data_IF_463173523721
#
_entry.id   IF_463173523721
#
_cell.length_a   1.000
_cell.length_b   1.000
_cell.length_c   1.000
_cell.angle_alpha   90.00
_cell.angle_beta   90.00
_cell.angle_gamma   90.00
#
_symmetry.space_group_name_H-M   'P 1'
#
loop_
_entity.id
_entity.type
_entity.pdbx_description
1 polymer ?
#
# COMPACT_ATOMS: atom_id res chain seq x y z
N UNK A 1 -17.44 -5.97 -11.93
CA UNK A 1 -17.11 -6.29 -10.49
C UNK A 1 -16.81 -5.33 -9.94
N UNK A 2 -16.66 -4.94 -8.73
CA UNK A 2 -16.53 -3.89 -8.43
C UNK A 2 -15.04 -3.91 -7.78
N UNK A 3 -14.34 -3.70 -7.33
CA UNK A 3 -13.07 -3.95 -6.55
C UNK A 3 -13.26 -3.73 -5.13
N UNK A 4 -12.75 -4.69 -3.78
CA UNK A 4 -13.58 -4.57 -3.22
C UNK A 4 -11.94 -4.98 -2.34
N UNK A 5 -11.99 -4.53 -0.89
CA UNK A 5 -11.08 -4.52 0.36
C UNK A 5 -11.72 -5.79 0.97
N UNK A 6 -11.09 -6.89 1.56
CA UNK A 6 -11.79 -8.15 1.94
C UNK A 6 -10.58 -8.81 3.20
N UNK A 7 -10.74 -8.13 4.28
CA UNK A 7 -9.85 -8.89 5.57
C UNK A 7 -9.24 -10.54 5.08
N UNK A 8 -7.81 -9.93 5.00
CA UNK A 8 -6.79 -10.79 4.93
C UNK A 8 -6.63 -11.88 6.27
N UNK A 9 -6.87 -13.07 6.38
CA UNK A 9 -6.38 -14.26 7.17
C UNK A 9 -4.61 -14.17 7.22
N UNK A 10 -4.12 -14.34 8.20
CA UNK A 10 -2.70 -15.12 8.70
C UNK A 10 -2.33 -16.00 6.89
N UNK A 11 -3.19 -16.75 6.81
CA UNK A 11 -3.02 -17.96 5.97
C UNK A 11 -2.84 -17.01 4.33
N UNK A 12 -3.24 -15.81 4.79
CA UNK A 12 -2.46 -14.98 3.02
C UNK A 12 -1.24 -14.46 3.41
N UNK A 13 -0.48 -14.42 4.83
CA UNK A 13 0.73 -13.79 4.78
C UNK A 13 2.09 -14.23 3.90
N UNK A 14 2.10 -15.83 3.44
CA UNK A 14 3.25 -16.47 2.31
C UNK A 14 2.90 -15.52 1.38
N UNK A 15 1.69 -15.46 0.20
CA UNK A 15 1.46 -14.36 -0.83
C UNK A 15 1.51 -13.15 -0.83
N UNK A 16 0.98 -12.60 0.44
CA UNK A 16 1.45 -11.16 0.93
C UNK A 16 2.86 -10.60 0.64
N UNK A 17 3.81 -11.93 1.10
CA UNK A 17 5.38 -11.54 1.53
C UNK A 17 5.88 -11.83 -0.39
N UNK A 18 5.81 -12.65 -0.72
CA UNK A 18 6.41 -13.11 -2.12
C UNK A 18 5.69 -11.85 -2.75
N UNK A 19 4.58 -11.83 -3.17
CA UNK A 19 3.79 -10.56 -3.94
C UNK A 19 5.31 -9.23 -3.95
N UNK A 20 5.14 -8.59 -2.59
CA UNK A 20 6.02 -7.27 -1.56
C UNK A 20 6.96 -7.55 -2.18
N UNK A 21 7.92 -8.90 -1.79
CA UNK A 21 9.09 -9.07 -2.25
C UNK A 21 9.45 -9.07 -3.71
N UNK A 22 8.56 -9.35 -4.96
CA UNK A 22 8.77 -9.28 -6.36
C UNK A 22 8.78 -7.69 -6.62
N UNK A 23 7.43 -7.31 -5.83
CA UNK A 23 7.38 -6.12 -6.66
C UNK A 23 8.60 -4.59 -5.81
N UNK A 24 8.93 -5.21 -4.85
CA UNK A 24 10.37 -4.27 -4.07
C UNK A 24 11.41 -4.87 -4.15
N UNK A 25 12.08 -5.78 -4.68
CA UNK A 25 13.27 -6.26 -4.77
C UNK A 25 14.43 -5.28 -5.62
N UNK A 26 13.48 -5.06 -6.78
CA UNK A 26 14.27 -4.22 -8.13
C UNK A 26 14.86 -2.94 -7.16
N UNK A 27 13.83 -1.91 -6.30
CA UNK A 27 14.07 -1.26 -5.55
C UNK A 27 15.34 -1.34 -4.12
N UNK A 28 14.78 -2.19 -4.07
CA UNK A 28 16.00 -2.71 -2.51
C UNK A 28 17.14 -2.77 -3.14
N UNK A 29 17.49 -3.51 -4.38
CA UNK A 29 18.95 -3.10 -5.13
C UNK A 29 19.63 -1.96 -5.39
N UNK A 30 18.52 -1.45 -5.82
CA UNK A 30 18.57 0.08 -6.57
C UNK A 30 19.80 0.94 -5.25
N UNK A 31 18.63 0.68 -4.04
CA UNK A 31 19.11 2.10 -3.02
C UNK A 31 19.98 0.81 -2.04
N UNK A 32 20.52 -0.33 -1.97
CA UNK A 32 21.60 -1.00 -1.94
C UNK A 32 20.39 -1.40 -0.42
N UNK A 33 19.61 -1.72 -0.35
CA UNK A 33 18.85 -2.18 0.88
C UNK A 33 18.50 -3.80 0.79
N UNK A 34 18.74 -4.58 1.69
CA UNK A 34 18.51 -5.78 2.62
C UNK A 34 17.33 -6.05 2.27
N UNK A 35 16.68 -7.14 1.80
CA UNK A 35 15.20 -7.74 2.20
C UNK A 35 15.73 -8.89 3.28
N UNK A 36 14.53 -8.54 4.29
CA UNK A 36 14.55 -9.41 5.54
C UNK A 36 13.39 -10.12 5.84
N UNK A 37 13.19 -11.22 5.30
CA UNK A 37 11.77 -11.57 5.46
C UNK A 37 11.22 -11.90 7.19
N UNK A 38 11.63 -12.01 8.21
CA UNK A 38 11.26 -11.86 9.80
C UNK A 38 11.09 -10.48 9.80
N UNK A 39 11.42 -9.58 8.95
CA UNK A 39 10.91 -8.08 9.36
C UNK A 39 9.40 -8.13 8.71
N UNK A 40 9.18 -8.26 7.73
CA UNK A 40 7.61 -8.34 7.24
C UNK A 40 6.84 -9.35 7.91
N UNK A 41 7.49 -10.59 8.24
CA UNK A 41 6.63 -11.15 9.11
C UNK A 41 6.47 -11.06 10.66
N UNK A 42 7.04 -9.96 11.18
CA UNK A 42 6.96 -9.29 12.43
C UNK A 42 5.66 -8.10 12.12
N UNK A 43 6.24 -7.44 11.16
CA UNK A 43 5.04 -6.17 10.43
C UNK A 43 3.46 -6.88 10.16
N UNK A 44 3.29 -8.22 9.50
CA UNK A 44 2.24 -8.36 9.78
C UNK A 44 1.54 -8.43 10.52
N UNK A 45 1.95 -8.83 11.97
CA UNK A 45 1.25 -8.60 13.37
C UNK A 45 0.74 -7.61 13.55
N UNK A 46 1.33 -6.66 13.26
CA UNK A 46 0.98 -4.90 13.86
C UNK A 46 0.09 -4.05 12.68
N UNK A 47 -0.28 -4.53 11.74
CA UNK A 47 -1.02 -4.24 10.38
C UNK A 47 -2.25 -4.32 10.32
N UNK A 48 -3.07 -4.14 9.56
CA UNK A 48 -4.19 -4.60 9.64
C UNK A 48 -4.13 -5.24 7.53
N UNK A 49 -4.58 -5.98 7.66
CA UNK A 49 -4.44 -7.09 6.22
C UNK A 49 -5.54 -7.07 5.78
N UNK A 50 -5.44 -6.89 4.05
CA UNK A 50 -6.95 -6.69 3.14
C UNK A 50 -6.16 -7.30 1.86
N UNK A 51 -7.28 -8.27 1.43
CA UNK A 51 -6.87 -8.54 -0.02
C UNK A 51 -7.22 -7.78 -0.73
N UNK A 52 -7.38 -7.65 -2.17
CA UNK A 52 -7.42 -6.37 -2.91
C UNK A 52 -8.59 -7.89 -3.85
N UNK A 53 -9.61 -7.87 -3.80
CA UNK A 53 -10.65 -8.85 -4.24
C UNK A 53 -11.62 -7.99 -5.32
N UNK A 54 -11.99 -8.61 -6.72
CA UNK A 54 -12.74 -8.24 -7.80
C UNK A 54 -13.88 -9.77 -7.80
N UNK A 55 -14.66 -9.52 -7.53
CA UNK A 55 -15.48 -11.01 -7.09
C UNK A 55 -14.71 -12.46 -6.22
N UNK A 56 -14.49 -13.11 -6.58
CA UNK A 56 -13.80 -14.38 -6.42
C UNK A 56 -12.16 -14.33 -6.57
N UNK A 57 -11.72 -12.77 -7.07
CA UNK A 57 -10.16 -12.73 -7.95
C UNK A 57 -9.65 -12.20 -7.04
N UNK A 58 -8.40 -12.63 -6.49
CA UNK A 58 -7.07 -12.02 -5.86
C UNK A 58 -7.05 -11.23 -6.49
N UNK A 59 -6.87 -9.76 -6.38
CA UNK A 59 -6.22 -9.11 -7.49
C UNK A 59 -4.66 -8.67 -7.05
N UNK A 60 -4.66 -8.58 -5.38
CA UNK A 60 -3.18 -7.85 -4.60
C UNK A 60 -3.43 -7.67 -3.00
N UNK A 61 -3.09 -7.05 -2.59
CA UNK A 61 -3.49 -7.18 -0.84
C UNK A 61 -2.90 -5.64 -0.72
N UNK A 62 -3.18 -5.11 0.37
CA UNK A 62 -3.25 -3.45 1.15
C UNK A 62 -2.84 -4.23 2.56
N UNK A 63 -2.11 -3.04 2.94
CA UNK A 63 -1.49 -3.11 4.66
C UNK A 63 -1.48 -1.74 5.47
N UNK A 64 -2.27 -1.66 6.22
CA UNK A 64 -2.63 -0.36 6.60
C UNK A 64 -2.30 -0.18 8.50
N UNK A 65 -1.79 0.21 8.70
CA UNK A 65 -1.22 1.06 10.31
C UNK A 65 -2.55 2.61 10.50
N UNK A 66 -2.38 2.67 11.54
CA UNK A 66 -3.18 4.48 11.97
C UNK A 66 -2.76 4.56 13.22
N UNK A 67 -2.67 5.74 13.26
CA UNK A 67 -2.37 6.96 14.73
C UNK A 67 -3.74 7.41 14.79
N UNK A 68 -3.31 8.81 15.31
CA UNK A 68 -4.69 9.42 15.80
C UNK A 68 -5.08 10.24 15.02
N UNK A 69 -4.33 10.65 13.88
CA UNK A 69 -3.91 11.61 12.61
C UNK A 69 -3.77 10.84 11.16
N UNK A 70 -3.68 10.05 11.33
CA UNK A 70 -3.25 9.79 9.61
C UNK A 70 -3.68 7.79 9.96
N UNK A 71 -4.36 7.46 8.56
CA UNK A 71 -4.45 6.15 8.34
C UNK A 71 -3.20 5.56 7.22
N UNK A 72 -2.14 4.95 7.45
CA UNK A 72 -0.94 4.55 6.90
C UNK A 72 -1.16 3.40 6.13
N UNK A 73 -0.60 3.58 4.47
CA UNK A 73 -0.70 2.42 3.74
C UNK A 73 0.48 2.07 3.70
N UNK A 74 0.75 1.29 4.36
CA UNK A 74 2.32 0.48 4.67
C UNK A 74 2.96 -0.55 3.33
N UNK A 75 1.48 -1.16 2.81
CA UNK A 75 2.05 -1.95 1.44
C UNK A 75 0.61 -2.31 0.57
N UNK A 76 1.03 -1.96 -0.88
CA UNK A 76 -0.42 -2.10 -1.75
C UNK A 76 0.28 -2.39 -2.81
N UNK A 77 0.30 -3.68 -3.06
CA UNK A 77 0.67 -4.19 -4.24
C UNK A 77 -0.16 -5.23 -5.41
N UNK A 78 -0.34 -5.31 -6.21
CA UNK A 78 -1.18 -5.51 -7.28
C UNK A 78 -0.61 -7.18 -7.79
N UNK A 79 -1.03 -8.31 -8.71
CA UNK A 79 -0.27 -9.58 -8.94
C UNK A 79 -0.33 -8.48 -10.02
N UNK A 80 1.15 -8.85 -10.78
CA UNK A 80 1.36 -8.32 -12.35
C UNK A 80 0.59 -8.15 -13.40
N UNK A 81 -0.48 -9.44 -13.63
CA UNK A 81 -1.42 -9.64 -14.41
C UNK A 81 -2.68 -8.50 -14.56
N UNK A 82 -2.91 -7.99 -12.90
CA UNK A 82 -3.97 -7.28 -12.35
C UNK A 82 -3.46 -5.35 -12.60
N UNK A 83 -2.53 -5.21 -13.46
CA UNK A 83 -1.94 -4.00 -13.05
C UNK A 83 -2.30 -3.17 -14.08
N UNK A 84 -2.39 -1.68 -14.51
CA UNK A 84 -2.68 -0.67 -15.29
C UNK A 84 -4.47 -0.54 -15.76
N UNK A 85 -4.61 -1.67 -14.91
CA UNK A 85 -6.54 -1.72 -15.00
C UNK A 85 -7.35 -0.60 -14.03
N UNK A 86 -6.49 0.66 -13.52
CA UNK A 86 -7.08 1.49 -12.79
C UNK A 86 -7.57 0.85 -11.11
N UNK A 87 -7.02 -0.71 -10.78
CA UNK A 87 -7.55 -0.96 -9.61
C UNK A 87 -7.08 0.21 -8.30
N UNK A 88 -5.73 -0.25 -8.91
CA UNK A 88 -5.11 1.11 -7.62
C UNK A 88 -5.60 2.49 -7.37
N UNK A 89 -6.09 2.81 -8.56
CA UNK A 89 -6.59 3.72 -8.26
C UNK A 89 -8.29 3.87 -7.34
N UNK A 90 -8.81 2.88 -7.61
CA UNK A 90 -10.12 2.08 -6.89
C UNK A 90 -9.88 2.34 -5.72
N UNK A 91 -8.72 0.92 -4.72
CA UNK A 91 -8.27 1.17 -3.74
C UNK A 91 -8.09 2.34 -3.07
N UNK A 92 -7.76 3.87 -3.70
CA UNK A 92 -6.99 4.62 -3.10
C UNK A 92 -7.93 5.57 -2.74
N UNK A 93 -8.86 5.48 -3.08
CA UNK A 93 -10.54 6.12 -3.13
C UNK A 93 -11.04 5.21 -2.42
N UNK A 94 -11.27 4.21 -1.99
CA UNK A 94 -12.08 3.67 -0.85
C UNK A 94 -11.17 3.66 0.29
N UNK A 95 -10.07 3.91 0.20
CA UNK A 95 -8.70 3.93 1.58
C UNK A 95 -9.06 5.46 2.14
N UNK A 96 -9.49 6.47 1.29
CA UNK A 96 -9.53 7.59 1.12
C UNK A 96 -10.86 8.13 1.80
N UNK A 97 -11.91 7.51 1.92
CA UNK A 97 -13.49 6.97 2.61
C UNK A 97 -13.09 6.01 3.86
N UNK A 98 -12.39 5.46 4.27
CA UNK A 98 -11.91 4.37 5.43
C UNK A 98 -11.60 5.80 5.90
N UNK A 99 -10.74 6.68 5.97
CA UNK A 99 -10.02 7.52 6.19
C UNK A 99 -10.89 8.21 7.02
N UNK A 100 -12.31 9.42 5.98
CA UNK A 100 -12.64 10.15 6.44
C UNK A 100 -13.82 9.37 7.56
N UNK A 101 -13.96 8.08 7.17
CA UNK A 101 -15.54 6.88 7.75
C UNK A 101 -14.46 6.72 9.30
N UNK A 102 -13.33 7.15 9.46
CA UNK A 102 -12.47 6.91 10.89
C UNK A 102 -12.10 7.95 11.78
N UNK A 103 -12.70 9.29 11.15
CA UNK A 103 -12.27 10.29 11.11
C UNK A 103 -10.92 10.90 11.31
N UNK A 104 -10.11 9.82 10.23
CA UNK A 104 -8.68 10.68 10.55
C UNK A 104 -8.51 11.58 9.31
N UNK A 105 -7.36 12.77 9.85
CA UNK A 105 -8.23 13.89 9.04
C UNK A 105 -6.75 13.96 7.58
N UNK A 106 -6.10 12.78 7.70
CA UNK A 106 -4.80 12.25 6.95
C UNK A 106 -4.55 10.87 6.53
N UNK A 107 -4.43 10.84 4.67
CA UNK A 107 -3.88 9.62 4.86
C UNK A 107 -2.66 9.43 3.91
N UNK A 108 -1.61 8.77 4.76
CA UNK A 108 -0.22 9.13 4.71
C UNK A 108 0.52 7.78 3.79
N UNK A 109 1.32 7.81 3.05
CA UNK A 109 2.32 6.56 2.53
C UNK A 109 3.88 6.86 2.33
N UNK A 110 4.85 5.97 2.75
CA UNK A 110 6.05 6.15 1.75
C UNK A 110 6.27 5.16 0.45
N UNK A 111 7.27 6.21 -0.47
CA UNK A 111 7.25 5.40 -1.82
C UNK A 111 8.70 5.41 -2.32
N UNK A 112 9.33 4.47 -2.61
CA UNK A 112 11.10 5.06 -2.95
C UNK A 112 10.92 5.91 -4.19
N UNK A 113 11.99 6.78 -4.32
CA UNK A 113 11.95 8.09 -5.15
C UNK A 113 11.87 7.59 -6.56
N UNK A 114 11.92 6.39 -7.24
CA UNK A 114 12.21 5.76 -8.68
C UNK A 114 10.92 5.41 -8.70
N UNK A 115 10.00 4.45 -8.26
CA UNK A 115 8.87 4.36 -7.88
C UNK A 115 8.05 5.21 -8.77
N UNK A 116 7.54 4.62 -10.19
CA UNK A 116 6.49 5.27 -11.12
C UNK A 116 5.11 5.57 -10.25
N UNK A 117 4.82 4.68 -9.45
CA UNK A 117 3.76 4.73 -8.57
C UNK A 117 3.32 6.04 -7.58
N UNK A 118 4.59 7.08 -7.63
CA UNK A 118 4.35 8.22 -7.16
C UNK A 118 3.76 9.01 -8.04
N UNK A 119 3.49 9.11 -9.43
CA UNK A 119 2.22 9.99 -10.36
C UNK A 119 1.05 9.61 -9.64
N UNK A 120 0.73 8.12 -9.35
CA UNK A 120 -0.68 7.58 -9.68
C UNK A 120 -1.13 8.73 -8.14
N UNK A 121 -0.08 8.66 -6.67
CA UNK A 121 -0.62 9.15 -5.61
C UNK A 121 -0.88 10.71 -5.98
N UNK A 122 -0.31 11.08 -6.82
CA UNK A 122 0.08 12.39 -6.90
C UNK A 122 -1.59 13.15 -7.69
N UNK A 123 -1.65 11.84 -8.72
CA UNK A 123 -2.97 11.91 -9.40
C UNK A 123 -4.21 11.75 -8.51
N UNK A 124 -3.98 11.67 -7.27
CA UNK A 124 -5.05 11.09 -6.18
C UNK A 124 -4.71 11.95 -4.79
N UNK A 125 -4.26 13.31 -5.37
CA UNK A 125 -4.58 14.46 -4.01
C UNK A 125 -2.94 14.44 -2.98
N UNK A 126 -2.32 13.38 -3.47
CA UNK A 126 -1.03 12.91 -2.27
C UNK A 126 -0.17 14.08 -3.10
N UNK A 127 0.29 14.93 -1.71
CA UNK A 127 1.55 15.65 -1.96
C UNK A 127 3.00 15.35 -1.45
N UNK A 128 4.19 15.43 -2.07
CA UNK A 128 5.48 15.26 -1.09
C UNK A 128 5.35 16.11 0.05
N UNK A 129 6.11 15.63 0.86
CA UNK A 129 6.17 16.09 2.10
C UNK A 129 7.49 15.93 3.08
N UNK A 130 8.24 15.45 2.35
CA UNK A 130 9.80 14.97 2.57
C UNK A 130 10.46 13.99 2.24
N UNK A 131 11.80 13.63 2.11
CA UNK A 131 12.23 12.75 1.64
C UNK A 131 13.39 12.04 2.33
N UNK A 132 14.11 10.96 2.44
CA UNK A 132 15.46 10.40 3.09
C UNK A 132 16.07 9.91 1.74
N UNK A 133 16.78 9.76 2.03
CA UNK A 133 17.85 8.63 1.08
C UNK A 133 17.13 7.71 -0.13
N UNK A 134 16.15 6.99 0.21
CA UNK A 134 15.23 5.93 -0.57
C UNK A 134 14.24 6.47 -0.63
N UNK A 135 13.29 6.92 0.24
CA UNK A 135 12.15 7.37 0.45
C UNK A 135 11.70 8.54 -0.24
N UNK A 136 10.30 8.87 -0.37
CA UNK A 136 9.71 10.62 -0.44
C UNK A 136 8.33 10.09 0.56
N UNK A 137 7.77 10.99 1.66
CA UNK A 137 6.94 10.98 2.36
C UNK A 137 5.88 11.38 1.19
N UNK A 138 4.50 10.95 1.20
CA UNK A 138 3.54 11.82 0.64
C UNK A 138 2.19 11.88 1.54
N UNK A 139 1.32 12.62 1.56
CA UNK A 139 0.02 12.38 2.31
C UNK A 139 -1.34 13.32 1.16
N UNK A 140 -2.16 13.04 2.01
CA UNK A 140 -3.06 13.44 1.17
C UNK A 140 -4.35 13.63 2.29
N UNK A 141 -4.56 15.13 2.79
CA UNK A 141 -5.89 15.57 3.35
C UNK A 141 -7.16 15.07 3.25
N UNK A 142 -7.81 14.41 3.81
CA UNK A 142 -9.14 14.22 4.21
C UNK A 142 -9.93 15.22 4.69
N UNK A 143 -11.33 15.38 4.01
CA UNK A 143 -11.97 15.97 3.89
C UNK A 143 -13.58 15.48 4.44
#
# INVERSE_FOLDING_TARGET
MPVELVAASDAWCTFARDLTRRAMLPYYREFDLLWIEEAFDQAWGWREQWLVMEGEVVLGFCSLSQDRQALFIRELHLVPEQRGRGVGSQVLETLAEWAAQRRLPLLRLMVFKSNPARQLYRRHGFVEMGEDDCFVRMQRAIR
#
